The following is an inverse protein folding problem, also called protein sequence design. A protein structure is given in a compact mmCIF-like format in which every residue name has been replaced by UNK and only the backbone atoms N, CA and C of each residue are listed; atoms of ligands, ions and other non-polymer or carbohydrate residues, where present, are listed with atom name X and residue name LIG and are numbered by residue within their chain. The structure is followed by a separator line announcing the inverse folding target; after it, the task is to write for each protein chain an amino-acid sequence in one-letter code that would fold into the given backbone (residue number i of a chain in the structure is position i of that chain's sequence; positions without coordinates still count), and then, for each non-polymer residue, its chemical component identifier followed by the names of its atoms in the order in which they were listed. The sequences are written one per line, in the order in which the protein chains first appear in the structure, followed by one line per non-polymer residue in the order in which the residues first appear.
data_IF_943673690242
#
_entry.id   IF_943673690242
#
_cell.length_a   1.000
_cell.length_b   1.000
_cell.length_c   1.000
_cell.angle_alpha   90.00
_cell.angle_beta   90.00
_cell.angle_gamma   90.00
#
_symmetry.space_group_name_H-M   'P 1'
#
loop_
_entity.id
_entity.type
_entity.pdbx_description
1 polymer ?
#
# COMPACT_ATOMS: atom_id res chain seq x y z
N UNK A 1 -21.24 -12.00 -18.29
CA UNK A 1 -20.44 -11.04 -17.37
C UNK A 1 -21.06 -10.49 -16.15
N UNK A 2 -21.34 -10.89 -14.85
CA UNK A 2 -21.73 -10.23 -13.99
C UNK A 2 -21.45 -8.70 -13.75
N UNK A 3 -20.53 -8.02 -14.11
CA UNK A 3 -20.21 -7.15 -14.23
C UNK A 3 -20.29 -6.33 -15.41
N UNK A 4 -20.86 -4.88 -14.89
CA UNK A 4 -20.73 -3.49 -16.31
C UNK A 4 -19.30 -2.74 -15.84
N UNK A 5 -18.73 -2.72 -16.86
CA UNK A 5 -17.57 -1.71 -17.02
C UNK A 5 -17.89 -0.60 -16.25
N UNK A 6 -17.65 0.03 -15.42
CA UNK A 6 -17.74 1.85 -15.31
C UNK A 6 -16.24 2.65 -15.77
N UNK A 7 -16.54 3.69 -15.28
CA UNK A 7 -15.58 4.64 -15.00
C UNK A 7 -15.64 5.75 -13.72
N UNK A 8 -14.22 6.22 -13.67
CA UNK A 8 -14.07 7.13 -12.92
C UNK A 8 -13.94 8.72 -13.43
N UNK A 9 -14.32 9.56 -13.06
CA UNK A 9 -13.55 11.01 -13.16
C UNK A 9 -12.07 11.15 -13.22
N UNK A 10 -11.66 10.32 -12.37
CA UNK A 10 -10.00 10.31 -11.59
C UNK A 10 -9.80 9.02 -12.39
N UNK A 11 -9.92 8.58 -13.57
CA UNK A 11 -9.14 7.53 -13.78
C UNK A 11 -7.98 8.32 -14.82
N UNK A 12 -7.11 6.76 -15.29
CA UNK A 12 -5.76 7.29 -15.76
C UNK A 12 -5.58 6.12 -17.25
N UNK A 13 -5.05 6.24 -17.99
CA UNK A 13 -4.68 5.33 -18.99
C UNK A 13 -3.38 5.35 -18.79
N UNK A 14 -2.66 3.99 -18.69
CA UNK A 14 -1.23 3.76 -18.41
C UNK A 14 -0.97 3.36 -19.61
N UNK A 15 -0.06 2.97 -20.45
CA UNK A 15 0.38 2.02 -22.06
C UNK A 15 -1.03 1.44 -22.33
N UNK A 16 -2.03 2.11 -22.18
CA UNK A 16 -3.56 2.09 -23.17
C UNK A 16 -4.00 0.96 -22.00
N UNK A 17 -3.81 0.86 -20.78
CA UNK A 17 -4.61 0.34 -19.72
C UNK A 17 -4.94 1.14 -18.69
N UNK A 18 -6.91 1.16 -18.61
CA UNK A 18 -7.19 1.63 -17.87
C UNK A 18 -7.17 1.71 -16.02
N UNK A 19 -6.39 2.76 -15.59
CA UNK A 19 -6.46 2.27 -14.01
C UNK A 19 -7.07 3.55 -13.21
N UNK A 20 -7.51 2.60 -11.88
CA UNK A 20 -7.84 1.43 -11.70
C UNK A 20 -9.49 0.91 -12.44
N UNK A 21 -8.89 -0.53 -13.33
CA UNK A 21 -10.68 -0.83 -13.65
C UNK A 21 -11.78 -0.61 -13.02
N UNK A 22 -12.93 0.01 -13.28
CA UNK A 22 -14.14 -0.01 -12.49
C UNK A 22 -15.39 -0.78 -12.90
N UNK A 23 -15.69 -1.76 -11.98
CA UNK A 23 -16.43 -2.84 -11.88
C UNK A 23 -17.86 -1.93 -11.02
N UNK A 24 -19.11 -1.99 -12.10
CA UNK A 24 -20.50 -1.71 -11.14
C UNK A 24 -21.59 -2.99 -11.68
N UNK A 25 -22.41 -3.31 -10.37
CA UNK A 25 -23.45 -4.19 -10.57
C UNK A 25 -24.24 -4.20 -12.09
N UNK A 26 -24.42 -5.21 -12.82
CA UNK A 26 -24.94 -5.14 -13.77
C UNK A 26 -26.35 -4.74 -13.47
N UNK A 27 -27.24 -4.13 -14.85
CA UNK A 27 -28.80 -3.58 -14.96
C UNK A 27 -29.41 -4.76 -14.45
N UNK A 28 -30.68 -4.88 -13.15
CA UNK A 28 -31.67 -5.70 -12.54
C UNK A 28 -30.81 -6.48 -11.97
N UNK A 29 -29.62 -6.52 -11.82
CA UNK A 29 -28.61 -7.40 -10.46
C UNK A 29 -28.96 -7.07 -9.36
N UNK A 30 -29.81 -8.10 -8.75
CA UNK A 30 -30.04 -8.34 -7.36
C UNK A 30 -28.89 -9.08 -6.38
N UNK A 31 -27.62 -9.79 -7.18
CA UNK A 31 -27.12 -10.51 -6.43
C UNK A 31 -26.03 -9.52 -5.49
N UNK A 32 -25.82 -10.17 -4.64
CA UNK A 32 -24.82 -9.63 -3.46
C UNK A 32 -23.18 -9.53 -4.12
N UNK A 33 -22.18 -8.58 -3.83
CA UNK A 33 -20.97 -8.48 -4.52
C UNK A 33 -20.31 -9.75 -3.95
N UNK A 34 -20.30 -10.31 -2.94
CA UNK A 34 -20.31 -12.05 -1.89
C UNK A 34 -20.48 -13.06 -3.15
N UNK A 35 -21.75 -13.15 -4.09
CA UNK A 35 -22.08 -13.98 -4.83
C UNK A 35 -21.56 -13.68 -6.54
N UNK A 36 -21.50 -12.54 -6.85
CA UNK A 36 -20.60 -12.48 -7.83
C UNK A 36 -19.04 -12.56 -8.31
N UNK A 37 -18.80 -12.34 -6.87
CA UNK A 37 -16.67 -12.49 -6.95
C UNK A 37 -16.62 -14.00 -6.69
N UNK A 38 -17.63 -14.86 -5.99
CA UNK A 38 -16.87 -16.37 -6.44
C UNK A 38 -17.22 -16.83 -7.37
N UNK A 39 -18.40 -16.56 -7.85
CA UNK A 39 -18.61 -17.01 -9.86
C UNK A 39 -17.40 -16.47 -10.70
N UNK A 40 -16.83 -15.09 -10.67
CA UNK A 40 -16.16 -14.66 -11.35
C UNK A 40 -14.76 -14.18 -10.98
N UNK A 41 -13.90 -15.26 -9.55
CA UNK A 41 -13.22 -14.94 -9.34
C UNK A 41 -12.06 -14.84 -10.03
N UNK A 42 -11.54 -16.15 -11.13
CA UNK A 42 -11.11 -16.25 -12.41
C UNK A 42 -10.52 -15.18 -12.88
N UNK A 43 -12.14 -14.83 -13.56
CA UNK A 43 -11.90 -13.11 -14.41
C UNK A 43 -11.16 -12.02 -13.71
N UNK A 44 -11.79 -12.08 -12.28
CA UNK A 44 -11.29 -10.73 -11.68
C UNK A 44 -9.88 -10.83 -10.83
N UNK A 45 -9.52 -12.15 -10.67
CA UNK A 45 -8.51 -12.14 -10.69
C UNK A 45 -7.10 -11.67 -12.38
N UNK A 46 -7.62 -12.35 -13.37
CA UNK A 46 -7.51 -12.22 -14.74
C UNK A 46 -6.86 -10.15 -14.95
N UNK A 47 -8.54 -9.83 -14.69
CA UNK A 47 -8.38 -7.86 -14.36
C UNK A 47 -7.59 -7.28 -13.77
N UNK A 48 -7.34 -7.70 -11.96
CA UNK A 48 -6.75 -7.58 -11.43
C UNK A 48 -4.31 -7.46 -11.76
N UNK A 49 -4.32 -8.47 -12.56
CA UNK A 49 -2.93 -9.23 -12.86
C UNK A 49 -2.93 -7.86 -13.95
N UNK A 50 -4.06 -7.50 -15.12
CA UNK A 50 -3.82 -6.53 -16.15
C UNK A 50 -3.89 -5.21 -15.95
N UNK A 51 -4.77 -4.76 -14.94
CA UNK A 51 -4.92 -3.37 -14.73
C UNK A 51 -4.43 -3.02 -13.20
N UNK A 52 -3.93 -4.04 -12.53
CA UNK A 52 -3.16 -3.76 -10.73
C UNK A 52 -4.34 -2.60 -9.99
N UNK A 53 -5.17 -2.46 -10.22
CA UNK A 53 -6.18 -2.24 -9.32
C UNK A 53 -7.19 -2.12 -9.91
N UNK A 54 -8.81 -2.79 -9.05
CA UNK A 54 -10.04 -2.83 -9.66
C UNK A 54 -10.89 -2.22 -8.55
N UNK A 55 -11.51 -1.29 -8.88
CA UNK A 55 -12.76 -0.78 -7.67
C UNK A 55 -14.15 -1.05 -8.12
N UNK A 56 -14.61 -1.84 -7.24
CA UNK A 56 -16.23 -2.54 -7.04
C UNK A 56 -16.84 -1.33 -6.23
N UNK A 57 -17.58 -0.79 -7.06
CA UNK A 57 -18.53 0.25 -7.08
C UNK A 57 -20.51 -0.01 -7.01
N UNK A 58 -21.17 0.48 -6.16
CA UNK A 58 -22.59 0.37 -6.54
C UNK A 58 -23.01 -0.77 -5.65
N UNK A 59 -22.00 -1.60 -4.97
CA UNK A 59 -22.72 -2.64 -4.05
C UNK A 59 -22.73 -2.54 -2.91
N UNK A 60 -23.43 -3.05 -2.02
CA UNK A 60 -24.07 -2.88 -0.85
C UNK A 60 -23.60 -3.32 0.27
N UNK A 61 -22.32 -3.50 0.54
CA UNK A 61 -21.20 -3.54 1.29
C UNK A 61 -21.64 -2.63 2.43
N UNK A 62 -22.19 -3.04 3.86
CA UNK A 62 -21.98 -2.31 4.67
C UNK A 62 -21.95 -2.05 6.48
N UNK A 63 -20.97 -3.57 6.18
CA UNK A 63 -20.55 -3.84 7.84
C UNK A 63 -19.30 -5.04 7.19
N UNK A 64 -17.84 -4.75 8.54
CA UNK A 64 -17.38 -5.44 8.37
C UNK A 64 -17.14 -7.10 7.91
N UNK A 65 -18.77 -7.87 8.49
CA UNK A 65 -19.10 -8.90 8.34
C UNK A 65 -19.19 -9.12 6.73
N UNK A 66 -19.94 -8.34 6.26
CA UNK A 66 -20.35 -8.09 5.02
C UNK A 66 -18.78 -7.87 3.95
N UNK A 67 -17.89 -7.25 4.48
CA UNK A 67 -16.10 -7.07 4.17
C UNK A 67 -15.79 -8.11 3.81
N UNK A 68 -15.43 -8.62 5.04
CA UNK A 68 -15.28 -10.29 5.35
C UNK A 68 -15.93 -11.26 4.01
N UNK A 69 -17.05 -11.88 4.16
CA UNK A 69 -17.77 -12.49 3.33
C UNK A 69 -17.37 -11.95 1.89
N UNK A 70 -16.97 -10.85 1.20
CA UNK A 70 -16.46 -10.44 -0.24
C UNK A 70 -14.80 -10.85 -0.34
N UNK A 71 -14.54 -10.46 0.84
CA UNK A 71 -12.72 -11.34 1.29
C UNK A 71 -13.08 -12.14 0.73
N UNK A 72 -13.44 -13.30 1.55
CA UNK A 72 -13.30 -14.92 1.76
C UNK A 72 -13.57 -15.61 0.37
N UNK A 73 -14.58 -14.48 -0.50
CA UNK A 73 -15.10 -14.87 -1.79
C UNK A 73 -14.20 -15.20 -2.66
N UNK A 74 -13.25 -14.23 -2.56
CA UNK A 74 -12.30 -13.98 -3.53
C UNK A 74 -10.94 -15.19 -3.82
N UNK A 75 -10.94 -16.45 -2.34
CA UNK A 75 -10.16 -17.66 -2.07
C UNK A 75 -8.92 -17.44 -1.86
N UNK A 76 -8.44 -15.90 -1.48
CA UNK A 76 -7.00 -16.37 -1.39
C UNK A 76 -6.42 -16.35 0.03
N UNK A 77 -5.26 -16.29 0.00
CA UNK A 77 -4.78 -17.17 1.44
C UNK A 77 -4.91 -15.99 2.18
N UNK A 78 -5.29 -16.06 3.58
CA UNK A 78 -5.26 -15.04 4.82
C UNK A 78 -3.41 -14.60 4.66
N UNK A 79 -3.02 -13.29 4.78
CA UNK A 79 -2.34 -13.07 5.21
C UNK A 79 -2.24 -12.31 6.81
N UNK A 80 -1.17 -12.70 8.10
CA UNK A 80 -1.31 -12.20 9.25
C UNK A 80 -0.39 -11.21 9.46
N UNK A 81 -1.49 -10.12 10.14
CA UNK A 81 -1.20 -8.67 9.99
C UNK A 81 0.57 -8.83 11.03
N UNK A 82 1.58 -8.64 10.34
CA UNK A 82 3.16 -8.35 11.36
C UNK A 82 3.36 -7.39 11.46
N UNK A 83 2.70 -6.40 10.84
CA UNK A 83 3.07 -4.58 10.68
C UNK A 83 3.17 -4.21 11.80
N UNK A 84 3.52 -2.73 11.54
CA UNK A 84 4.11 -1.95 13.01
C UNK A 84 2.83 -0.72 13.57
N UNK A 85 1.87 -0.66 12.99
CA UNK A 85 0.51 0.01 12.77
C UNK A 85 -0.48 -0.45 13.95
N UNK A 86 -1.10 0.10 14.84
CA UNK A 86 -2.38 -0.52 15.75
C UNK A 86 -3.20 -0.54 14.87
N UNK A 87 -3.81 -2.42 14.62
CA UNK A 87 -4.85 -2.53 13.93
C UNK A 87 -5.79 -3.10 14.77
N UNK A 88 -7.20 -3.04 14.60
CA UNK A 88 -7.95 -3.77 15.63
C UNK A 88 -8.53 -4.49 14.73
N UNK A 89 -8.86 -5.81 14.95
CA UNK A 89 -9.87 -6.95 14.06
C UNK A 89 -10.98 -6.65 14.56
N UNK A 90 -11.91 -6.70 13.86
CA UNK A 90 -13.25 -6.28 14.04
C UNK A 90 -14.09 -7.07 13.06
N UNK A 91 -13.78 -7.93 12.20
CA UNK A 91 -14.22 -9.47 11.44
C UNK A 91 -13.15 -10.31 10.82
N UNK A 92 -13.77 -11.56 10.54
CA UNK A 92 -12.70 -12.29 10.38
C UNK A 92 -11.66 -11.73 8.94
N UNK A 93 -10.53 -11.96 8.81
CA UNK A 93 -9.61 -10.97 8.11
C UNK A 93 -9.38 -9.60 7.82
N UNK A 94 -10.46 -8.67 8.39
CA UNK A 94 -10.62 -7.23 8.38
C UNK A 94 -10.06 -6.63 9.66
N UNK A 95 -9.29 -5.57 9.32
CA UNK A 95 -8.58 -5.09 10.28
C UNK A 95 -8.97 -3.30 10.11
N UNK A 96 -8.99 -2.17 10.99
CA UNK A 96 -8.87 -1.07 11.15
C UNK A 96 -8.03 -0.96 10.13
N UNK A 97 -8.25 0.83 9.10
CA UNK A 97 -6.52 1.16 8.86
C UNK A 97 -6.36 1.74 9.63
N UNK A 98 -4.88 2.46 9.33
CA UNK A 98 -3.50 2.91 10.04
C UNK A 98 -4.24 4.40 10.88
N UNK A 99 -4.44 4.50 12.42
CA UNK A 99 -4.64 5.37 13.16
C UNK A 99 -4.25 6.30 13.33
N UNK A 100 -2.91 6.87 11.84
CA UNK A 100 -2.35 7.95 11.75
C UNK A 100 -3.50 9.45 11.63
N UNK A 101 -3.59 10.95 12.08
CA UNK A 101 -4.67 11.68 12.22
C UNK A 101 -4.48 11.97 10.78
N UNK A 102 -5.84 12.50 10.92
CA UNK A 102 -6.69 12.12 9.36
C UNK A 102 -6.19 13.36 8.34
N UNK A 103 -5.27 14.37 8.96
CA UNK A 103 -5.24 15.60 8.54
C UNK A 103 -3.58 15.74 8.01
N UNK A 104 -2.91 14.52 7.98
CA UNK A 104 -1.44 14.09 7.43
C UNK A 104 -2.15 13.33 6.19
N UNK A 105 -0.70 13.48 5.47
CA UNK A 105 -0.88 12.71 4.46
C UNK A 105 -0.15 12.01 4.57
N UNK A 106 -0.56 10.31 3.99
CA UNK A 106 0.15 9.06 4.33
C UNK A 106 1.37 8.75 2.83
N UNK A 107 2.28 8.89 2.96
CA UNK A 107 3.11 8.90 1.83
C UNK A 107 2.69 7.88 0.88
N UNK A 108 2.92 7.55 -0.48
CA UNK A 108 2.94 6.31 -1.40
C UNK A 108 3.97 5.48 -0.68
N UNK A 109 3.68 4.04 -0.71
CA UNK A 109 4.22 3.24 -0.36
C UNK A 109 3.57 1.92 -0.80
N UNK A 110 4.43 0.32 -1.15
CA UNK A 110 3.62 -0.88 -0.98
C UNK A 110 3.80 -1.11 0.53
N UNK A 111 2.35 -2.08 0.20
CA UNK A 111 2.39 -2.34 1.73
C UNK A 111 2.89 -3.85 2.56
N UNK A 112 3.81 -3.08 3.63
CA UNK A 112 4.75 -3.78 4.64
C UNK A 112 5.94 -4.04 3.56
N UNK A 113 6.63 -3.28 2.80
CA UNK A 113 7.40 -3.65 1.78
C UNK A 113 9.36 -3.60 2.82
N UNK A 114 8.60 -3.40 4.06
CA UNK A 114 10.33 -3.72 4.84
C UNK A 114 9.89 -5.09 5.61
N UNK A 115 8.89 -6.00 5.02
CA UNK A 115 9.17 -6.98 6.13
C UNK A 115 9.92 -7.98 5.19
N UNK A 116 9.81 -9.66 5.84
CA UNK A 116 10.70 -10.60 4.98
C UNK A 116 9.43 -10.99 4.19
N UNK A 117 7.94 -11.09 4.71
CA UNK A 117 6.71 -11.95 4.03
C UNK A 117 6.24 -10.26 4.03
N UNK A 118 5.30 -10.33 3.05
CA UNK A 118 4.82 -9.03 2.77
C UNK A 118 3.38 -9.46 1.85
N UNK A 119 1.98 -9.03 2.00
CA UNK A 119 0.90 -9.06 0.93
C UNK A 119 1.37 -9.24 -0.30
N UNK A 120 0.49 -10.02 -1.36
CA UNK A 120 0.20 -9.73 -3.04
C UNK A 120 -0.79 -9.14 -2.53
N UNK A 121 -1.89 -8.59 -2.42
CA UNK A 121 -3.13 -8.24 -2.33
C UNK A 121 -3.51 -7.19 -0.81
N UNK A 122 -3.93 -6.10 -1.58
CA UNK A 122 -4.48 -5.33 -0.07
C UNK A 122 -5.98 -4.55 -0.88
N UNK A 123 -6.85 -5.11 0.13
CA UNK A 123 -8.22 -4.61 -0.27
C UNK A 123 -8.60 -3.69 0.76
N UNK A 124 -9.39 -2.28 0.11
CA UNK A 124 -10.15 -1.55 1.23
C UNK A 124 -11.49 -1.53 0.96
N UNK A 125 -12.21 -1.79 2.25
CA UNK A 125 -13.82 -1.03 1.91
C UNK A 125 -14.07 0.19 2.73
N UNK A 126 -15.00 0.88 2.03
CA UNK A 126 -15.46 2.33 2.44
C UNK A 126 -16.84 1.97 2.91
N UNK A 127 -17.20 2.24 4.59
CA UNK A 127 -18.14 1.95 5.29
C UNK A 127 -18.71 3.54 5.91
N UNK A 128 -18.14 4.44 5.28
CA UNK A 128 -18.70 6.04 5.43
C UNK A 128 -17.54 6.53 5.16
N UNK A 129 -17.83 7.51 3.91
CA UNK A 129 -17.06 8.08 3.11
C UNK A 129 -16.20 9.68 3.81
N UNK A 130 -15.53 10.16 3.66
CA UNK A 130 -14.88 11.71 4.23
C UNK A 130 -15.95 12.45 3.59
N UNK A 131 -16.38 13.53 4.07
CA UNK A 131 -16.83 14.48 3.84
C UNK A 131 -15.96 15.80 2.90
N UNK A 132 -14.73 15.38 3.11
CA UNK A 132 -13.83 16.34 2.58
C UNK A 132 -12.59 15.54 3.03
N UNK A 133 -11.83 15.17 1.27
CA UNK A 133 -10.42 14.74 1.17
C UNK A 133 -10.24 12.83 1.62
N UNK A 134 -9.23 12.82 2.38
CA UNK A 134 -9.52 11.45 2.53
C UNK A 134 -9.25 10.42 1.39
N UNK A 135 -9.47 10.61 0.68
CA UNK A 135 -9.01 9.90 -0.99
C UNK A 135 -7.70 8.49 -0.03
N UNK A 136 -7.89 7.51 -0.69
CA UNK A 136 -7.09 6.63 -1.11
C UNK A 136 -6.67 7.00 -2.61
N UNK A 137 -5.29 7.55 -2.56
CA UNK A 137 -4.82 7.33 -4.13
C UNK A 137 -3.53 6.48 -4.22
N UNK A 138 -3.87 5.94 -5.62
CA UNK A 138 -3.25 4.86 -6.07
C UNK A 138 -2.09 5.14 -7.58
N UNK A 139 -1.02 4.51 -7.62
CA UNK A 139 -0.16 4.81 -8.54
C UNK A 139 0.60 3.63 -9.60
N UNK A 140 0.63 3.22 -10.73
CA UNK A 140 1.12 2.12 -10.73
C UNK A 140 2.72 2.51 -10.46
N UNK A 141 3.23 1.33 -9.90
CA UNK A 141 4.85 1.43 -9.75
C UNK A 141 5.55 1.57 -10.65
N UNK A 142 5.51 0.95 -11.75
CA UNK A 142 5.79 0.66 -13.21
C UNK A 142 6.10 1.91 -13.92
N UNK A 143 5.29 2.83 -13.65
CA UNK A 143 4.92 4.28 -14.42
C UNK A 143 5.80 5.02 -13.70
N UNK A 144 6.49 4.91 -11.82
CA UNK A 144 7.28 5.61 -11.30
C UNK A 144 8.41 5.16 -12.00
N UNK A 145 8.97 4.54 -11.72
CA UNK A 145 9.81 3.43 -12.71
C UNK A 145 10.45 4.46 -14.12
N UNK A 146 9.44 4.36 -14.94
CA UNK A 146 9.71 5.25 -15.92
C UNK A 146 9.64 6.05 -16.28
N UNK A 147 9.10 6.91 -15.14
CA UNK A 147 8.99 8.78 -15.29
C UNK A 147 10.31 8.59 -14.66
N UNK A 148 10.95 8.24 -13.31
CA UNK A 148 12.28 8.65 -12.85
C UNK A 148 13.63 8.38 -14.18
N UNK A 149 13.62 6.95 -14.93
CA UNK A 149 14.13 6.95 -15.85
C UNK A 149 14.44 8.29 -16.98
N UNK A 150 13.23 8.41 -17.34
CA UNK A 150 13.07 10.22 -17.98
C UNK A 150 13.35 11.14 -17.57
N UNK A 151 13.18 11.60 -16.63
CA UNK A 151 13.60 12.48 -15.50
C UNK A 151 15.24 12.55 -14.68
N UNK A 152 15.74 11.26 -14.25
CA UNK A 152 16.79 11.28 -13.42
C UNK A 152 17.57 9.61 -13.57
N UNK A 153 17.91 9.76 -15.12
CA UNK A 153 17.86 8.09 -15.30
C UNK A 153 19.50 8.06 -14.57
N UNK A 154 20.72 8.78 -14.47
CA UNK A 154 22.09 8.56 -13.27
C UNK A 154 21.69 8.05 -12.56
N UNK A 155 20.52 8.72 -11.82
CA UNK A 155 20.20 8.82 -9.74
C UNK A 155 19.45 7.14 -9.94
N UNK A 156 18.25 7.30 -10.54
CA UNK A 156 17.54 5.89 -11.31
C UNK A 156 18.59 4.67 -11.11
N UNK A 157 19.65 4.68 -12.49
CA UNK A 157 20.81 3.91 -12.17
C UNK A 157 21.17 3.75 -10.56
N UNK A 158 21.61 4.23 -9.80
CA UNK A 158 22.35 4.71 -9.30
C UNK A 158 21.39 3.94 -7.54
N UNK A 159 20.14 4.15 -8.28
CA UNK A 159 19.28 3.48 -6.79
C UNK A 159 18.78 2.04 -7.07
N UNK A 160 18.90 1.58 -8.66
CA UNK A 160 19.02 0.11 -8.66
C UNK A 160 20.68 -0.55 -8.82
N UNK A 161 21.62 -0.19 -8.80
CA UNK A 161 22.77 -1.08 -8.86
C UNK A 161 23.23 -1.04 -7.54
N UNK A 162 23.31 -0.04 -6.58
CA UNK A 162 23.68 0.23 -5.80
C UNK A 162 22.82 -0.13 -4.47
N UNK A 163 21.55 0.88 -4.49
CA UNK A 163 20.26 0.42 -3.85
C UNK A 163 20.67 1.45 -2.50
N UNK A 164 19.51 1.71 -1.57
CA UNK A 164 19.74 2.48 -0.28
C UNK A 164 19.63 1.96 0.96
N UNK A 165 19.91 2.51 1.50
CA UNK A 165 19.95 2.60 3.26
C UNK A 165 18.82 3.33 4.10
N UNK A 166 18.22 2.58 4.64
CA UNK A 166 16.74 3.05 5.57
C UNK A 166 17.09 3.08 7.01
N UNK A 167 17.09 3.93 7.90
CA UNK A 167 17.57 3.98 9.21
C UNK A 167 15.69 4.74 9.59
N UNK A 168 15.00 4.22 10.13
CA UNK A 168 13.93 3.81 10.34
C UNK A 168 13.95 3.85 12.36
N UNK A 169 14.08 5.47 12.99
CA UNK A 169 13.72 5.32 14.42
C UNK A 169 12.49 5.05 14.83
N UNK A 170 12.17 4.20 15.74
CA UNK A 170 10.83 4.03 16.78
C UNK A 170 10.98 3.66 17.58
N UNK A 171 9.54 4.42 18.24
CA UNK A 171 9.29 4.74 19.95
C UNK A 171 8.55 3.40 20.30
N UNK A 172 7.52 2.70 19.34
CA UNK A 172 6.78 1.39 19.34
C UNK A 172 7.38 0.21 19.72
N UNK A 173 8.79 -0.12 19.68
CA UNK A 173 9.55 -1.02 19.04
C UNK A 173 9.28 -2.19 20.03
N UNK A 174 8.65 -2.05 21.33
CA UNK A 174 8.48 -2.83 22.28
C UNK A 174 7.43 -3.84 21.73
N UNK A 175 6.17 -2.74 21.22
CA UNK A 175 4.86 -3.50 21.02
C UNK A 175 5.35 -3.90 19.41
N UNK A 176 6.11 -3.76 18.35
CA UNK A 176 6.48 -4.04 17.17
C UNK A 176 7.49 -5.46 17.56
N UNK A 177 7.75 -5.66 18.38
CA UNK A 177 8.64 -6.83 18.45
C UNK A 177 7.99 -7.96 19.75
N UNK A 178 7.01 -7.40 20.07
CA UNK A 178 6.23 -7.93 20.81
C UNK A 178 7.22 -8.68 22.57
N UNK A 179 8.08 -7.72 22.84
CA UNK A 179 9.23 -7.80 23.68
C UNK A 179 9.60 -7.04 24.68
N UNK A 180 9.97 -7.01 25.50
CA UNK A 180 10.78 -5.61 26.03
C UNK A 180 12.73 -6.11 26.42
N UNK A 181 12.93 -7.66 25.87
CA UNK A 181 13.83 -8.09 26.38
C UNK A 181 14.73 -7.61 24.86
N UNK A 182 15.92 -6.91 24.80
CA UNK A 182 16.91 -6.24 24.27
C UNK A 182 17.68 -7.15 22.85
N UNK A 183 17.82 -8.35 23.44
CA UNK A 183 18.74 -9.63 22.68
C UNK A 183 17.21 -10.29 21.90
N UNK A 184 15.99 -10.56 22.60
CA UNK A 184 15.20 -11.10 21.90
C UNK A 184 14.35 -9.99 21.00
N UNK A 185 14.25 -8.92 20.87
CA UNK A 185 14.20 -7.93 20.07
C UNK A 185 14.85 -7.75 18.90
N UNK A 186 16.41 -7.84 19.22
CA UNK A 186 17.07 -8.03 17.58
C UNK A 186 16.80 -9.74 17.22
N UNK A 187 16.67 -10.30 17.89
CA UNK A 187 16.82 -11.71 16.97
C UNK A 187 14.83 -11.66 16.57
N UNK A 188 13.97 -11.31 17.08
CA UNK A 188 12.91 -10.86 16.36
C UNK A 188 12.66 -9.92 15.32
N UNK A 189 13.60 -9.08 15.42
CA UNK A 189 13.76 -8.47 14.20
C UNK A 189 14.31 -8.38 13.29
N UNK A 190 14.97 -8.94 13.06
CA UNK A 190 15.75 -10.31 12.62
C UNK A 190 15.42 -11.22 11.65
N UNK A 191 14.01 -12.12 12.35
CA UNK A 191 13.45 -13.05 11.66
C UNK A 191 12.23 -12.18 11.08
N UNK A 192 11.88 -11.15 11.63
CA UNK A 192 10.52 -10.16 11.17
C UNK A 192 10.93 -9.37 9.45
N UNK A 193 11.83 -8.55 9.80
CA UNK A 193 11.88 -7.35 9.01
C UNK A 193 13.44 -7.68 8.30
N UNK A 194 13.69 -6.83 6.76
CA UNK A 194 14.58 -7.28 6.06
C UNK A 194 16.08 -6.61 6.54
N UNK A 195 15.49 -5.59 7.78
CA UNK A 195 16.67 -4.61 8.25
C UNK A 195 18.12 -5.68 8.28
N UNK A 196 19.41 -4.95 8.19
CA UNK A 196 20.56 -5.77 9.01
C UNK A 196 21.03 -5.66 9.83
N UNK A 197 20.71 -4.57 11.09
CA UNK A 197 20.78 -4.46 12.43
C UNK A 197 19.63 -3.80 12.86
N UNK A 198 19.73 -3.89 14.28
CA UNK A 198 19.16 -2.50 15.06
C UNK A 198 20.18 -2.20 16.12
N UNK A 199 19.34 -0.71 16.66
CA UNK A 199 20.73 -0.33 17.83
C UNK A 199 19.26 0.51 18.36
N UNK A 200 19.59 0.24 19.63
CA UNK A 200 19.31 0.67 20.81
C UNK A 200 19.59 1.85 21.31
N UNK A 201 18.86 3.12 21.31
CA UNK A 201 19.11 4.76 22.06
C UNK A 201 18.72 4.67 23.35
N UNK A 202 19.92 6.15 23.62
CA UNK A 202 19.53 6.21 24.99
C UNK A 202 18.50 7.10 25.78
N UNK A 203 17.47 7.50 24.22
CA UNK A 203 16.03 8.29 24.61
C UNK A 203 14.87 6.72 24.50
N UNK A 204 15.41 5.76 24.60
CA UNK A 204 14.40 4.62 24.70
C UNK A 204 14.01 3.80 23.30
N UNK A 205 14.51 4.52 22.11
CA UNK A 205 14.11 4.52 21.16
C UNK A 205 14.75 3.44 20.25
N UNK A 206 14.51 2.56 19.06
CA UNK A 206 15.36 2.06 18.32
C UNK A 206 15.26 1.69 16.81
N UNK A 207 16.77 2.12 16.34
CA UNK A 207 17.09 2.26 15.18
C UNK A 207 17.31 0.97 14.41
N UNK A 208 15.78 0.88 12.91
CA UNK A 208 16.17 0.08 12.64
C UNK A 208 16.83 0.47 11.03
N UNK A 209 17.98 -0.57 11.12
CA UNK A 209 18.94 -0.21 9.98
C UNK A 209 18.84 -1.21 9.02
N UNK A 210 17.98 -0.78 7.69
CA UNK A 210 17.80 -1.42 6.52
C UNK A 210 19.05 -0.75 5.70
N UNK A 211 19.18 -1.85 4.50
CA UNK A 211 20.46 -1.24 3.80
C UNK A 211 21.86 -2.55 3.54
N UNK A 212 22.06 -2.55 2.45
CA UNK A 212 21.88 -2.11 1.30
C UNK A 212 20.75 -2.64 0.16
N UNK A 213 19.64 -2.05 0.05
CA UNK A 213 18.27 -2.43 -0.46
C UNK A 213 18.08 -1.73 -1.76
N UNK A 214 17.82 -2.36 -2.79
CA UNK A 214 17.36 -2.32 -3.97
C UNK A 214 16.01 -1.49 -3.86
N UNK A 215 15.94 -0.32 -4.37
CA UNK A 215 14.96 1.05 -4.37
C UNK A 215 14.10 0.10 -5.42
N UNK A 216 14.41 -0.31 -6.09
CA UNK A 216 13.94 -1.44 -7.71
C UNK A 216 13.74 -2.25 -7.80
N UNK A 217 12.51 -2.95 -8.04
CA UNK A 217 12.55 -4.59 -7.97
C UNK A 217 11.90 -5.50 -9.14
N UNK A 218 12.31 -6.07 -9.32
CA UNK A 218 11.19 -6.82 -10.17
C UNK A 218 10.75 -7.67 -10.08
N UNK A 219 9.02 -7.08 -10.53
CA UNK A 219 7.88 -8.56 -10.00
C UNK A 219 6.70 -8.57 -10.75
N UNK A 220 6.77 -9.73 -10.79
CA UNK A 220 5.74 -10.28 -11.85
C UNK A 220 6.19 -9.69 -13.62
N UNK A 221 7.86 -9.72 -13.76
CA UNK A 221 7.79 -9.06 -15.08
C UNK A 221 8.24 -7.66 -15.21
N UNK A 222 7.63 -6.97 -14.09
CA UNK A 222 7.56 -5.32 -13.92
C UNK A 222 9.17 -4.79 -12.78
N UNK A 223 9.24 -3.92 -13.88
CA UNK A 223 10.35 -2.70 -12.74
C UNK A 223 9.01 -2.04 -12.11
N UNK A 224 9.68 -2.28 -10.98
CA UNK A 224 8.66 -1.33 -9.56
C UNK A 224 9.39 -0.54 -9.14
N UNK A 225 9.04 0.04 -8.14
CA UNK A 225 9.88 1.47 -7.26
C UNK A 225 9.37 1.07 -6.09
N UNK A 226 10.29 -0.14 -5.03
CA UNK A 226 9.61 -0.47 -4.25
C UNK A 226 9.69 -0.33 -3.11
N UNK A 227 10.33 0.22 -2.61
CA UNK A 227 11.24 1.46 -1.28
C UNK A 227 11.16 2.99 -1.82
N UNK A 228 10.36 3.81 -1.24
CA UNK A 228 10.16 5.50 -1.35
C UNK A 228 11.65 5.84 -1.02
N UNK A 229 12.08 7.09 -1.72
CA UNK A 229 13.44 7.53 -1.81
C UNK A 229 13.45 8.88 -0.74
N UNK A 230 12.60 8.89 -0.17
CA UNK A 230 12.11 10.11 0.21
C UNK A 230 11.67 9.95 2.23
N UNK A 231 12.44 10.52 2.85
CA UNK A 231 11.90 10.92 4.53
C UNK A 231 10.35 10.57 4.66
N UNK A 232 10.06 9.76 5.53
CA UNK A 232 8.84 9.82 6.06
C UNK A 232 9.18 10.18 7.79
N UNK A 233 8.10 11.29 7.90
CA UNK A 233 7.97 11.77 9.37
C UNK A 233 6.65 11.36 10.16
N UNK A 234 6.70 10.27 10.74
CA UNK A 234 4.86 9.77 11.43
C UNK A 234 5.29 10.25 13.17
N UNK A 235 4.34 10.60 13.95
CA UNK A 235 4.22 10.68 15.16
C UNK A 235 5.01 10.36 15.75
N UNK A 236 4.81 8.23 15.49
CA UNK A 236 5.65 7.77 16.30
C UNK A 236 7.23 7.07 15.43
N UNK A 237 7.24 7.31 14.07
CA UNK A 237 8.54 7.00 13.26
C UNK A 237 8.87 7.76 12.70
N UNK A 238 10.47 7.96 13.17
CA UNK A 238 11.26 8.83 11.49
C UNK A 238 12.35 7.72 10.70
N UNK A 239 11.63 8.29 8.90
CA UNK A 239 12.78 7.43 8.77
C UNK A 239 13.74 8.55 7.93
N UNK A 240 14.66 8.24 7.80
CA UNK A 240 16.19 8.65 7.08
C UNK A 240 16.32 7.85 5.86
N UNK A 241 16.83 8.06 4.56
CA UNK A 241 17.26 7.43 3.40
C UNK A 241 18.39 7.70 2.92
N UNK A 242 19.14 7.16 2.57
CA UNK A 242 20.81 7.32 1.86
C UNK A 242 20.85 6.46 0.54
N UNK A 243 21.45 6.50 0.13
CA UNK A 243 21.93 5.95 -1.30
C UNK A 243 23.05 4.91 0.01
N UNK A 244 23.28 3.66 -0.37
CA UNK A 244 23.99 2.72 -0.16
C UNK A 244 25.35 3.24 -0.02
N UNK A 245 26.45 3.85 -0.38
CA UNK A 245 27.30 4.32 -0.41
C UNK A 245 27.18 5.90 1.09
N UNK A 246 26.04 5.82 1.81
CA UNK A 246 25.95 6.82 2.53
C UNK A 246 25.55 8.16 1.82
N UNK A 247 25.90 8.47 0.64
CA UNK A 247 25.65 9.55 0.17
C UNK A 247 24.19 10.19 0.21
N UNK A 248 23.70 11.75 0.22
CA UNK A 248 22.59 11.98 0.54
C UNK A 248 21.89 11.69 -1.03
N UNK A 249 20.75 11.48 -1.10
CA UNK A 249 19.68 11.48 -2.45
C UNK A 249 19.23 12.75 -2.78
N UNK A 250 20.27 13.14 -4.32
CA UNK A 250 19.67 14.55 -4.86
C UNK A 250 18.52 15.20 -4.86
N UNK A 251 18.35 16.24 -4.06
CA UNK A 251 17.37 16.82 -4.01
C UNK A 251 16.18 16.81 -5.16
N UNK A 252 16.93 16.87 -6.33
CA UNK A 252 16.51 16.10 -7.79
C UNK A 252 15.39 15.31 -8.23
N UNK A 253 16.14 14.19 -7.66
CA UNK A 253 15.62 12.92 -7.71
C UNK A 253 14.48 12.93 -6.64
N UNK A 254 14.46 13.22 -5.48
CA UNK A 254 13.15 13.20 -4.68
C UNK A 254 12.19 14.14 -5.00
N UNK A 255 12.79 15.41 -5.80
CA UNK A 255 11.17 15.90 -6.85
C UNK A 255 10.98 15.41 -7.74
N UNK A 256 11.71 14.78 -8.32
CA UNK A 256 11.28 13.99 -9.85
C UNK A 256 10.53 12.54 -9.25
N UNK A 257 10.90 11.83 -8.21
CA UNK A 257 9.86 11.40 -7.60
C UNK A 257 8.85 11.20 -7.41
N UNK A 258 8.16 12.47 -6.60
CA UNK A 258 7.48 13.52 -6.25
C UNK A 258 6.38 14.21 -7.00
N UNK A 259 6.69 14.95 -8.22
CA UNK A 259 6.40 15.12 -9.42
C UNK A 259 5.57 13.84 -10.29
N UNK A 260 6.26 12.52 -10.05
CA UNK A 260 5.73 11.02 -10.68
C UNK A 260 4.10 10.79 -9.77
N UNK A 261 4.12 11.62 -8.58
CA UNK A 261 2.99 11.56 -8.24
C UNK A 261 1.78 12.16 -8.43
N UNK A 262 2.25 13.76 -9.17
CA UNK A 262 1.55 14.49 -9.24
C UNK A 262 0.82 14.41 -10.56
N UNK A 263 1.93 13.76 -11.47
CA UNK A 263 1.29 13.62 -13.13
C UNK A 263 0.74 12.17 -12.80
N UNK A 264 0.97 11.04 -12.38
CA UNK A 264 0.29 9.73 -12.42
C UNK A 264 -0.61 9.29 -11.09
N UNK A 265 -0.79 9.84 -10.15
CA UNK A 265 -1.30 9.21 -8.95
C UNK A 265 -3.15 9.11 -9.86
N UNK A 266 -3.99 8.25 -9.44
CA UNK A 266 -5.19 8.40 -9.19
C UNK A 266 -6.15 8.45 -8.09
N UNK A 267 -6.38 9.59 -7.91
CA UNK A 267 -7.36 9.86 -6.28
C UNK A 267 -8.57 8.75 -6.30
N UNK A 268 -8.59 7.80 -5.36
CA UNK A 268 -10.23 7.35 -5.08
C UNK A 268 -11.29 8.35 -4.49
N UNK A 269 -11.84 8.93 -4.87
CA UNK A 269 -12.69 9.24 -3.97
C UNK A 269 -14.01 8.12 -3.37
N UNK A 270 -14.25 8.05 -2.24
CA UNK A 270 -14.96 6.92 -1.59
C UNK A 270 -16.04 7.32 -1.98
N UNK A 271 -17.20 6.33 -2.24
CA UNK A 271 -18.77 6.26 -1.55
C UNK A 271 -18.90 4.95 -0.91
N UNK A 272 -19.49 4.99 0.03
CA UNK A 272 -20.13 3.73 0.74
C UNK A 272 -20.83 2.58 -0.10
N UNK A 273 -19.68 1.37 0.65
CA UNK A 273 -19.84 -0.04 0.07
C UNK A 273 -18.94 -0.01 -1.33
N UNK A 274 -17.65 1.29 -1.86
CA UNK A 274 -16.88 0.84 -2.52
C UNK A 274 -16.32 -0.73 -2.14
N UNK A 275 -15.71 -1.11 -2.73
CA UNK A 275 -14.21 -2.22 -2.59
C UNK A 275 -13.19 -1.97 -3.77
N UNK A 276 -12.41 -1.60 -3.06
CA UNK A 276 -10.87 -1.44 -3.93
C UNK A 276 -9.87 -2.38 -3.95
N UNK A 277 -9.53 -3.17 -4.78
CA UNK A 277 -8.66 -4.52 -4.78
C UNK A 277 -7.33 -3.67 -5.25
N UNK A 278 -6.18 -4.14 -4.40
CA UNK A 278 -4.87 -3.78 -5.18
C UNK A 278 -4.05 -4.57 -5.24
N UNK A 279 -3.21 -4.81 -6.91
CA UNK A 279 -2.20 -5.61 -6.68
C UNK A 279 -1.06 -5.04 -5.91
N UNK A 280 -0.20 -5.38 -4.73
CA UNK A 280 0.49 -4.94 -3.89
C UNK A 280 2.25 -4.67 -4.53
N UNK A 281 1.92 -6.03 -5.84
CA UNK A 281 3.33 -6.42 -6.34
C UNK A 281 3.50 -4.94 -7.48
N UNK A 282 2.53 -4.75 -7.78
CA UNK A 282 2.30 -3.55 -8.88
C UNK A 282 1.71 -1.96 -8.56
N UNK A 283 1.43 -1.81 -7.53
CA UNK A 283 0.70 -0.81 -7.19
C UNK A 283 0.93 -0.15 -6.21
N UNK A 284 1.70 0.99 -5.89
CA UNK A 284 1.98 1.97 -4.54
C UNK A 284 0.30 2.75 -4.23
N UNK A 285 0.18 2.96 -2.75
CA UNK A 285 -0.86 3.60 -2.47
C UNK A 285 -0.68 4.69 -1.11
N UNK A 286 -1.30 5.41 -1.44
CA UNK A 286 -1.18 6.84 -0.02
C UNK A 286 -2.69 6.95 0.39
N UNK A 287 -2.79 7.54 1.58
CA UNK A 287 -4.09 8.41 2.03
C UNK A 287 -3.72 9.98 1.96
N UNK A 288 -4.60 10.86 1.07
CA UNK A 288 -4.69 12.33 1.61
C UNK A 288 -5.28 12.47 2.30
N UNK A 289 -4.84 14.10 3.17
CA UNK A 289 -5.95 14.65 3.84
C UNK A 289 -7.06 14.98 4.08
N UNK A 290 -7.68 14.64 5.48
CA UNK A 290 -9.23 14.66 5.18
C UNK A 290 -9.78 15.17 6.50
N UNK A 291 -11.18 14.95 6.14
CA UNK A 291 -11.80 15.24 7.84
C UNK A 291 -12.59 14.18 8.20
N UNK A 292 -12.78 13.47 9.41
CA UNK A 292 -13.71 12.69 10.03
C UNK A 292 -15.23 13.21 9.41
N UNK A 293 -16.32 12.24 9.31
CA UNK A 293 -16.08 10.96 9.55
C UNK A 293 -15.36 10.21 8.63
N UNK A 294 -14.55 9.23 8.59
CA UNK A 294 -14.20 8.10 7.49
C UNK A 294 -13.91 7.00 7.95
N UNK A 295 -14.68 6.10 7.71
CA UNK A 295 -14.29 4.60 7.77
C UNK A 295 -14.10 3.94 6.89
N UNK A 296 -12.49 3.74 6.43
CA UNK A 296 -12.39 2.46 5.85
C UNK A 296 -11.82 1.04 6.77
N UNK A 297 -12.31 -0.12 6.14
CA UNK A 297 -11.40 -1.11 6.76
C UNK A 297 -10.53 -1.64 5.34
N UNK A 298 -10.09 -2.60 6.14
CA UNK A 298 -8.94 -3.02 5.14
C UNK A 298 -8.56 -4.51 5.40
N UNK A 299 -7.95 -5.36 4.39
CA UNK A 299 -7.44 -7.07 4.36
C UNK A 299 -6.73 -7.28 3.84
N UNK A 300 -5.69 -8.03 3.99
CA UNK A 300 -4.51 -8.08 2.97
C UNK A 300 -4.67 -9.81 2.75
N UNK A 301 -3.94 -10.41 1.95
CA UNK A 301 -4.20 -11.71 1.02
C UNK A 301 -2.92 -12.02 0.50
N UNK A 302 -2.75 -12.70 0.39
CA UNK A 302 -1.73 -13.61 -0.69
C UNK A 302 -2.41 -14.89 -2.19
#
# INVERSE_FOLDING_TARGET
MAFLEGNMPTEKVFDGIVFPKTLLPAAGNRERLVEIVEAEKEHLGEYLRQHGALLLRGFNVRSADDFSQVVQAFGWKEFFYEGAANRTKLADRVLTVNTEPLHHFLNFHHEMSLLREYPNKVIFCCIEAPPEGGETSIIPSDFVVKRMEEKVPKELEKLDKEGINVVMKAKCWQRMLDTEDEIEAEKRAMQKFICSSITFNDDGTVNFNYGPMSAVRELNGKRVMWHMVTEHNLSERKTKITYADGSVIPQETIDAYNECFDEGCVDVKWQPGDVLVLDNLSVQHARRPGKPPRVILVSITN
#
